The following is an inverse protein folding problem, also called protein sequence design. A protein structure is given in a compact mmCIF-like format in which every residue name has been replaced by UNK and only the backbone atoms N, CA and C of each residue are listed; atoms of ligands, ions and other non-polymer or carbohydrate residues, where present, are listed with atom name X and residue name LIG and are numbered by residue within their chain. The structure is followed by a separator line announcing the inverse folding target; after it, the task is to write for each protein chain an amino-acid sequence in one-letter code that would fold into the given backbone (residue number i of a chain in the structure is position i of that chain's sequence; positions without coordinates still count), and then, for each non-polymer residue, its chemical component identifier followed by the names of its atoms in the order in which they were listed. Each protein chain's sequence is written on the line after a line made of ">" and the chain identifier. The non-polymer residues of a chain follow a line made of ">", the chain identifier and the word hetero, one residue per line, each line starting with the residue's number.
data_IF_794464000036
#
_entry.id   IF_794464000036
#
_cell.length_a   1.000
_cell.length_b   1.000
_cell.length_c   1.000
_cell.angle_alpha   90.00
_cell.angle_beta   90.00
_cell.angle_gamma   90.00
#
_symmetry.space_group_name_H-M   'P 1'
#
loop_
_entity.id
_entity.type
_entity.pdbx_description
1 polymer ?
#
# COMPACT_ATOMS: atom_id res chain seq x y z
N UNK A 1 24.12 -27.19 36.50
CA UNK A 1 24.92 -28.58 37.11
C UNK A 1 25.92 -28.84 36.39
N UNK A 2 27.00 -29.30 36.49
CA UNK A 2 28.15 -29.58 35.94
C UNK A 2 28.41 -30.89 36.57
N UNK A 3 28.46 -31.60 35.62
CA UNK A 3 28.51 -33.36 35.34
C UNK A 3 29.72 -33.99 35.26
N UNK A 4 30.18 -34.66 36.16
CA UNK A 4 31.90 -35.56 36.71
C UNK A 4 31.45 -36.92 36.20
N UNK A 5 32.73 -37.76 35.80
CA UNK A 5 32.63 -39.01 35.34
C UNK A 5 32.26 -39.36 34.04
N UNK A 6 32.15 -37.96 32.73
CA UNK A 6 32.01 -38.76 31.36
C UNK A 6 33.15 -37.87 30.60
N UNK A 7 33.78 -38.56 29.49
CA UNK A 7 34.36 -37.79 28.20
C UNK A 7 33.48 -36.73 28.19
N UNK A 8 34.34 -35.63 27.63
CA UNK A 8 34.06 -34.00 26.97
C UNK A 8 32.78 -34.26 26.08
N UNK A 9 33.13 -35.63 24.89
CA UNK A 9 31.92 -35.56 23.79
C UNK A 9 30.72 -35.97 24.36
N UNK A 10 30.81 -37.10 24.92
CA UNK A 10 29.45 -37.20 25.39
C UNK A 10 28.61 -36.25 26.61
N UNK A 11 29.17 -35.66 27.84
CA UNK A 11 28.96 -34.43 28.17
C UNK A 11 28.19 -33.39 27.62
N UNK A 12 28.97 -33.06 25.98
CA UNK A 12 28.24 -31.86 24.90
C UNK A 12 26.91 -32.55 24.26
N UNK A 13 27.07 -33.63 23.97
CA UNK A 13 25.92 -33.95 23.81
C UNK A 13 24.65 -34.07 24.23
N UNK A 14 24.69 -34.86 25.74
CA UNK A 14 23.91 -35.13 26.55
C UNK A 14 23.09 -32.90 26.71
N UNK A 15 23.90 -32.06 26.52
CA UNK A 15 23.83 -30.93 27.00
C UNK A 15 23.26 -30.15 25.75
N UNK A 16 23.55 -30.38 24.55
CA UNK A 16 22.91 -30.17 23.41
C UNK A 16 21.19 -30.63 23.37
N UNK A 17 20.95 -31.53 23.83
CA UNK A 17 19.70 -32.69 24.13
C UNK A 17 18.81 -32.03 24.98
N UNK A 18 19.49 -31.88 26.22
CA UNK A 18 18.79 -31.18 27.24
C UNK A 18 18.64 -29.60 26.87
N UNK A 19 18.96 -29.27 26.26
CA UNK A 19 19.20 -27.84 25.65
C UNK A 19 17.64 -28.06 24.67
N UNK A 20 17.89 -28.75 23.93
CA UNK A 20 16.72 -28.83 22.37
C UNK A 20 15.43 -28.98 23.26
N UNK A 21 15.13 -29.82 24.51
CA UNK A 21 13.96 -30.17 25.08
C UNK A 21 13.25 -29.18 25.89
N UNK A 22 14.40 -28.51 26.93
CA UNK A 22 14.15 -27.07 27.38
C UNK A 22 13.24 -26.17 26.85
N UNK A 23 13.98 -26.14 25.27
CA UNK A 23 13.29 -25.31 24.22
C UNK A 23 11.86 -25.31 23.91
N UNK A 24 11.85 -26.95 23.24
CA UNK A 24 10.24 -27.19 23.13
C UNK A 24 9.06 -27.13 24.20
N UNK A 25 9.73 -27.68 25.24
CA UNK A 25 8.76 -27.32 26.62
C UNK A 25 8.68 -25.54 26.78
N UNK A 26 9.73 -25.04 26.60
CA UNK A 26 9.22 -23.23 26.56
C UNK A 26 8.30 -23.01 25.53
N UNK A 27 8.57 -23.80 24.06
CA UNK A 27 7.48 -22.90 23.34
C UNK A 27 6.02 -23.98 23.18
N UNK A 28 6.12 -24.78 24.32
CA UNK A 28 4.51 -25.63 23.99
C UNK A 28 4.21 -24.64 25.13
N UNK A 29 5.10 -24.36 26.43
CA UNK A 29 4.41 -23.70 27.02
C UNK A 29 3.96 -22.15 27.15
N UNK A 30 4.80 -21.42 26.20
CA UNK A 30 4.06 -20.44 25.45
C UNK A 30 2.81 -20.54 24.59
N UNK A 31 2.86 -21.12 23.89
CA UNK A 31 1.48 -22.01 22.94
C UNK A 31 0.19 -21.93 23.93
N UNK A 32 0.58 -22.93 24.62
CA UNK A 32 -0.52 -23.09 25.75
C UNK A 32 -0.71 -22.05 26.66
N UNK A 33 -0.21 -20.91 26.89
CA UNK A 33 -0.53 -19.65 27.48
C UNK A 33 -1.18 -18.58 26.18
N UNK A 34 -0.68 -19.09 25.18
CA UNK A 34 -1.07 -17.93 23.41
C UNK A 34 -2.10 -18.58 23.37
N UNK A 35 -3.24 -19.74 23.55
CA UNK A 35 -4.60 -20.32 23.25
C UNK A 35 -5.44 -19.98 24.08
N UNK A 36 -4.65 -18.91 25.62
CA UNK A 36 -5.53 -18.71 25.97
C UNK A 36 -5.97 -16.77 26.45
N UNK A 37 -5.06 -16.41 25.55
CA UNK A 37 -5.04 -14.99 24.96
C UNK A 37 -5.45 -14.59 23.68
N UNK A 38 -6.09 -13.32 23.89
CA UNK A 38 -6.63 -12.96 22.76
C UNK A 38 -5.77 -13.40 21.17
N UNK A 39 -6.43 -13.19 20.14
CA UNK A 39 -5.14 -13.00 18.90
C UNK A 39 -4.72 -12.08 18.86
N UNK A 40 -3.17 -12.37 19.06
CA UNK A 40 -2.40 -11.15 18.30
C UNK A 40 -2.59 -10.81 16.95
N UNK A 41 -2.59 -9.28 17.38
CA UNK A 41 -3.04 -8.72 16.32
C UNK A 41 -1.77 -8.32 15.67
N UNK A 42 -1.68 -9.19 14.11
CA UNK A 42 -0.73 -9.28 13.18
C UNK A 42 -0.24 -8.22 12.53
N UNK A 43 1.02 -7.99 12.71
CA UNK A 43 1.25 -6.20 11.92
C UNK A 43 1.04 -6.82 10.79
N UNK A 44 0.20 -6.49 9.72
CA UNK A 44 0.01 -6.28 8.84
C UNK A 44 0.92 -5.68 7.61
N UNK A 45 1.81 -4.65 7.97
CA UNK A 45 3.16 -4.06 7.51
C UNK A 45 4.40 -4.99 6.75
N UNK A 46 4.61 -6.05 7.13
CA UNK A 46 5.21 -6.99 6.44
C UNK A 46 4.26 -7.69 5.46
N UNK A 47 2.93 -7.83 5.03
CA UNK A 47 2.80 -8.61 4.10
C UNK A 47 2.90 -7.77 2.91
N UNK A 48 3.37 -8.31 1.76
CA UNK A 48 3.63 -7.52 0.19
C UNK A 48 2.51 -7.26 -0.13
N UNK A 49 1.23 -7.67 -0.26
CA UNK A 49 -0.25 -7.32 -0.50
C UNK A 49 -0.63 -6.21 -0.21
N UNK A 50 -0.54 -6.23 1.45
CA UNK A 50 -1.28 -4.94 1.79
C UNK A 50 0.26 -3.41 1.44
N UNK A 51 1.51 -3.76 1.29
CA UNK A 51 2.38 -3.26 0.56
C UNK A 51 1.97 -2.67 -0.62
N UNK A 52 2.21 -3.18 -1.29
CA UNK A 52 1.67 -3.55 -3.12
C UNK A 52 0.23 -2.86 -3.82
N UNK A 53 -0.86 -3.17 -2.52
CA UNK A 53 -2.07 -2.20 -2.91
C UNK A 53 -1.83 -0.50 -1.89
N UNK A 54 -1.14 -0.57 -1.14
CA UNK A 54 -1.15 1.05 -0.67
C UNK A 54 -0.29 1.76 -1.54
N UNK A 55 0.72 1.35 -2.63
CA UNK A 55 0.97 1.83 -3.44
C UNK A 55 0.23 2.64 -4.42
N UNK A 56 -0.07 1.15 -5.45
CA UNK A 56 -1.29 1.29 -5.75
C UNK A 56 -2.27 2.54 -5.89
N UNK A 57 -2.69 2.28 -4.32
CA UNK A 57 -4.26 3.37 -4.01
C UNK A 57 -3.62 4.70 -4.01
N UNK A 58 -2.48 5.23 -3.50
CA UNK A 58 -1.68 6.62 -3.44
C UNK A 58 -1.09 6.53 -5.00
N UNK A 59 -1.13 6.01 -5.82
CA UNK A 59 -0.32 6.06 -6.99
C UNK A 59 1.56 6.84 -6.56
N UNK A 60 1.74 5.96 -6.13
CA UNK A 60 3.31 6.17 -5.74
C UNK A 60 4.05 4.37 -6.52
N UNK A 61 3.56 3.90 -7.44
CA UNK A 61 3.86 3.23 -8.50
C UNK A 61 4.01 3.72 -9.70
N UNK A 62 4.21 4.98 -9.54
CA UNK A 62 4.00 6.26 -10.86
C UNK A 62 2.66 6.57 -11.55
N UNK A 63 1.68 5.70 -10.86
CA UNK A 63 0.19 5.92 -11.94
C UNK A 63 -0.67 6.83 -10.69
N UNK A 64 -0.80 8.28 -10.82
CA UNK A 64 -1.42 9.31 -10.17
C UNK A 64 -2.98 8.75 -10.42
N UNK A 65 -3.13 8.44 -9.53
CA UNK A 65 -4.79 8.09 -8.76
C UNK A 65 -5.25 9.73 -8.43
N UNK A 66 -6.18 9.72 -9.49
CA UNK A 66 -7.53 11.09 -8.93
C UNK A 66 -7.78 11.75 -7.83
N UNK A 67 -8.05 9.93 -6.92
CA UNK A 67 -8.69 10.55 -5.50
C UNK A 67 -7.55 10.38 -4.46
N UNK A 68 -6.32 10.00 -4.97
CA UNK A 68 -5.24 10.88 -3.92
C UNK A 68 -4.18 11.50 -4.44
N UNK A 69 -4.86 12.72 -4.92
CA UNK A 69 -3.74 13.84 -5.45
C UNK A 69 -2.73 13.99 -4.97
N UNK A 70 -1.04 14.68 -5.38
CA UNK A 70 -0.09 15.23 -4.73
C UNK A 70 -0.16 15.78 -3.89
N UNK A 71 0.34 15.55 -2.52
CA UNK A 71 0.36 16.72 -1.40
C UNK A 71 0.60 18.29 -1.97
N UNK A 72 -0.19 19.33 -0.81
CA UNK A 72 0.36 20.85 -1.21
C UNK A 72 2.24 21.17 -1.08
N UNK A 73 2.44 21.67 -2.20
CA UNK A 73 4.19 22.15 -2.07
C UNK A 73 4.68 20.89 -2.54
N UNK A 74 4.13 19.85 -3.48
CA UNK A 74 4.64 19.22 -4.72
C UNK A 74 5.15 19.81 -5.90
N UNK A 75 6.44 19.78 -5.94
CA UNK A 75 7.08 20.44 -7.57
C UNK A 75 7.18 19.82 -8.58
N UNK A 76 6.38 18.67 -9.33
CA UNK A 76 6.12 18.11 -10.51
C UNK A 76 5.41 18.07 -10.75
N UNK A 77 5.18 17.88 -12.42
CA UNK A 77 3.69 18.13 -12.95
C UNK A 77 2.89 17.04 -12.87
N UNK A 78 1.45 18.06 -12.94
CA UNK A 78 0.09 17.52 -12.70
C UNK A 78 -0.38 17.79 -14.45
N UNK A 79 -0.38 16.91 -15.21
CA UNK A 79 -1.47 16.88 -16.03
C UNK A 79 -2.98 18.06 -16.49
N UNK A 80 -3.06 18.27 -17.25
CA UNK A 80 -4.48 19.69 -16.72
C UNK A 80 -4.90 20.64 -15.87
N UNK A 81 -4.15 20.18 -14.67
CA UNK A 81 -3.75 21.71 -14.10
C UNK A 81 -2.73 22.73 -14.26
N UNK A 82 -4.03 23.67 -15.56
CA UNK A 82 -3.51 24.76 -15.50
C UNK A 82 -3.76 25.86 -14.57
N UNK A 83 -3.14 26.91 -14.38
CA UNK A 83 -3.72 28.09 -13.42
C UNK A 83 -4.86 28.78 -14.01
N UNK A 84 -5.26 28.61 -15.03
CA UNK A 84 -6.47 28.84 -15.59
C UNK A 84 -7.84 28.10 -15.11
N UNK A 85 -8.60 28.69 -14.78
CA UNK A 85 -10.07 28.45 -14.78
C UNK A 85 -10.76 27.10 -13.77
N UNK A 86 -9.58 26.16 -13.75
CA UNK A 86 -9.73 24.83 -12.95
C UNK A 86 -9.10 25.39 -11.24
N UNK A 87 -8.02 26.29 -11.87
CA UNK A 87 -6.94 26.31 -10.82
C UNK A 87 -7.48 27.86 -9.91
N UNK A 88 -7.91 28.93 -10.04
CA UNK A 88 -8.00 30.00 -9.56
C UNK A 88 -9.06 29.85 -8.52
N UNK A 89 -9.22 29.88 -7.09
CA UNK A 89 -9.85 29.82 -6.06
C UNK A 89 -10.29 28.12 -5.76
N UNK A 90 -9.72 27.67 -6.22
CA UNK A 90 -9.16 26.46 -5.23
C UNK A 90 -7.95 25.60 -4.82
N UNK A 91 -8.44 24.90 -3.50
CA UNK A 91 -7.45 24.10 -2.94
C UNK A 91 -6.58 23.11 -4.06
N UNK A 92 -4.95 23.11 -4.09
CA UNK A 92 -4.01 22.85 -4.47
C UNK A 92 -4.71 21.62 -4.87
N UNK A 93 -5.11 20.39 -4.05
CA UNK A 93 -5.44 19.01 -3.89
C UNK A 93 -7.05 18.70 -4.77
N UNK A 94 -8.13 19.85 -4.87
CA UNK A 94 -9.43 19.87 -5.46
C UNK A 94 -8.61 19.86 -7.18
N UNK A 95 -7.79 21.34 -7.27
CA UNK A 95 -7.51 21.19 -8.58
C UNK A 95 -6.38 20.24 -9.56
N UNK A 96 -5.96 19.41 -8.48
CA UNK A 96 -5.10 17.82 -8.87
C UNK A 96 -6.07 17.27 -9.40
N UNK A 97 -7.01 17.03 -8.20
CA UNK A 97 -8.03 16.03 -8.59
C UNK A 97 -8.66 15.88 -9.83
N UNK A 98 -9.23 17.53 -10.29
CA UNK A 98 -9.75 17.34 -11.59
C UNK A 98 -8.74 17.02 -12.65
N UNK A 99 -7.75 17.77 -12.93
CA UNK A 99 -6.53 17.41 -13.83
C UNK A 99 -6.82 15.78 -13.96
N UNK A 100 -6.14 15.22 -12.91
CA UNK A 100 -5.61 13.47 -13.13
C UNK A 100 -7.14 12.89 -13.54
N UNK A 101 -8.42 13.43 -13.22
CA UNK A 101 -9.92 12.91 -13.30
C UNK A 101 -10.04 12.95 -14.81
N UNK A 102 -9.22 14.17 -15.34
CA UNK A 102 -9.67 14.54 -16.93
C UNK A 102 -8.25 13.90 -17.97
N UNK A 103 -7.67 12.97 -17.21
CA UNK A 103 -6.39 12.57 -18.25
C UNK A 103 -7.22 10.94 -18.22
N UNK A 104 -7.64 10.57 -16.34
CA UNK A 104 -8.16 8.88 -16.51
C UNK A 104 -9.26 9.34 -17.57
N UNK A 105 -10.18 9.68 -17.84
CA UNK A 105 -11.54 10.56 -18.74
C UNK A 105 -10.86 9.98 -20.03
N UNK A 106 -9.86 10.55 -20.77
CA UNK A 106 -8.86 10.76 -21.64
C UNK A 106 -8.63 9.39 -22.06
N UNK A 107 -7.77 8.77 -21.11
CA UNK A 107 -7.18 7.25 -21.08
C UNK A 107 -8.62 6.19 -21.57
N UNK A 108 -9.32 6.39 -20.37
CA UNK A 108 -10.87 5.19 -21.12
C UNK A 108 -11.16 5.48 -21.99
N UNK A 109 -11.48 6.49 -22.67
CA UNK A 109 -12.15 6.83 -23.84
C UNK A 109 -11.42 6.53 -24.93
N UNK A 110 -9.67 6.67 -24.96
CA UNK A 110 -8.71 6.40 -26.02
C UNK A 110 -9.09 4.92 -25.77
N UNK A 111 -8.86 3.79 -24.69
CA UNK A 111 -8.97 2.37 -24.96
C UNK A 111 -9.97 1.72 -25.54
N UNK A 112 -11.12 2.41 -25.44
CA UNK A 112 -12.61 2.16 -26.04
C UNK A 112 -12.24 2.33 -27.33
N UNK A 113 -11.68 2.98 -27.68
CA UNK A 113 -12.12 3.54 -29.25
C UNK A 113 -10.97 3.05 -29.79
N UNK A 114 -9.67 2.74 -29.32
CA UNK A 114 -8.63 1.78 -29.41
C UNK A 114 -9.19 0.04 -30.08
N UNK A 115 -10.27 0.24 -28.97
CA UNK A 115 -11.08 -1.21 -28.72
C UNK A 115 -12.05 -1.68 -30.03
N UNK A 116 -12.48 -0.34 -30.89
CA UNK A 116 -13.25 -0.46 -31.83
C UNK A 116 -14.29 0.47 -31.51
N UNK A 117 -14.80 0.51 -30.47
CA UNK A 117 -15.75 0.84 -29.27
C UNK A 117 -16.06 2.60 -29.99
N UNK A 118 -16.99 3.10 -30.72
CA UNK A 118 -17.59 4.21 -31.45
C UNK A 118 -17.88 4.61 -29.34
N UNK A 119 -17.68 5.67 -28.91
CA UNK A 119 -18.25 6.27 -27.87
C UNK A 119 -18.56 7.67 -27.79
N UNK A 120 -19.69 8.07 -28.01
CA UNK A 120 -20.15 9.42 -27.78
C UNK A 120 -19.46 10.53 -27.25
N UNK A 121 -18.46 11.29 -27.18
CA UNK A 121 -17.59 12.58 -26.38
C UNK A 121 -19.09 13.18 -25.55
N UNK A 122 -18.70 13.33 -24.03
CA UNK A 122 -19.71 14.59 -23.49
C UNK A 122 -19.19 15.52 -23.90
N UNK A 123 -19.96 16.35 -24.49
CA UNK A 123 -19.52 17.95 -24.95
C UNK A 123 -19.72 18.66 -23.77
N UNK A 124 -18.31 19.12 -23.00
CA UNK A 124 -18.45 20.08 -22.31
C UNK A 124 -17.82 21.30 -22.85
N UNK A 125 -18.99 22.02 -23.16
CA UNK A 125 -18.76 23.30 -23.78
C UNK A 125 -19.00 23.91 -22.20
N UNK A 126 -18.26 25.13 -21.90
CA UNK A 126 -19.03 25.44 -20.84
C UNK A 126 -20.13 27.06 -21.28
N UNK A 127 -21.40 26.30 -20.52
CA UNK A 127 -22.69 27.53 -21.35
C UNK A 127 -22.34 28.81 -20.44
N UNK A 128 -21.78 29.72 -21.57
CA UNK A 128 -20.94 31.71 -21.50
C UNK A 128 -22.90 31.37 -21.19
N UNK A 129 -23.66 31.77 -19.68
CA UNK A 129 -24.39 32.65 -19.76
C UNK A 129 -24.41 33.75 -19.80
N UNK A 130 -24.44 35.33 -20.76
CA UNK A 130 -24.44 36.68 -20.82
C UNK A 130 -25.17 36.97 -19.41
N UNK A 131 -24.57 38.01 -19.07
CA UNK A 131 -25.29 39.07 -17.88
C UNK A 131 -24.46 40.15 -18.29
#
# INVERSE_FOLDING_TARGET
>A
MFRYGQTFGRAAEESITQYIKLQAERKAREEVKRSRSLPRIKEKRTDSQVIQDFYNKYGLDGRSNPNYPPLPGYTGYIPKMKPTDLGIGRTFSAAARRGLAQVSIERETREVLNAGLHVALPSTRPTTTPS
#
